data_IF_470979707538
#
_entry.id   IF_470979707538
#
_cell.length_a   1.000
_cell.length_b   1.000
_cell.length_c   1.000
_cell.angle_alpha   90.00
_cell.angle_beta   90.00
_cell.angle_gamma   90.00
#
_symmetry.space_group_name_H-M   'P 1'
#
loop_
_entity.id
_entity.type
_entity.pdbx_description
1 polymer ?
#
# COMPACT_ATOMS: atom_id res chain seq x y z
N UNK A 1 -9.40 -9.95 -12.38
CA UNK A 1 -8.90 -11.14 -12.18
C UNK A 1 -8.94 -11.59 -10.95
N UNK A 2 -9.29 -13.29 -11.32
CA UNK A 2 -10.12 -14.57 -10.22
C UNK A 2 -9.04 -14.62 -9.69
N UNK A 3 -8.96 -15.19 -8.28
CA UNK A 3 -7.90 -15.86 -7.84
C UNK A 3 -8.59 -16.86 -6.82
N UNK A 4 -8.07 -18.16 -7.23
CA UNK A 4 -8.96 -19.26 -6.22
C UNK A 4 -8.21 -19.17 -4.94
N UNK A 5 -9.43 -19.70 -4.12
CA UNK A 5 -9.64 -19.99 -2.52
C UNK A 5 -8.37 -20.22 -1.78
N UNK A 6 -7.56 -20.78 -2.40
CA UNK A 6 -5.96 -21.57 -1.80
C UNK A 6 -5.09 -20.27 -2.19
N UNK A 7 -5.22 -19.39 -2.68
CA UNK A 7 -4.52 -18.28 -3.28
C UNK A 7 -4.78 -17.41 -2.46
N UNK A 8 -5.89 -17.31 -2.20
CA UNK A 8 -6.30 -15.99 -1.15
C UNK A 8 -5.74 -16.22 0.06
N UNK A 9 -5.60 -17.66 1.02
CA UNK A 9 -5.65 -17.99 1.86
C UNK A 9 -4.12 -18.18 2.22
N UNK A 10 -3.10 -18.24 1.29
CA UNK A 10 -1.95 -18.22 1.26
C UNK A 10 -1.25 -17.22 0.45
N UNK A 11 -1.66 -16.03 0.36
CA UNK A 11 -0.95 -15.02 -0.24
C UNK A 11 -1.25 -14.06 0.42
N UNK A 12 -0.27 -13.13 0.98
CA UNK A 12 -0.21 -12.07 1.84
C UNK A 12 -0.94 -10.94 0.96
N UNK A 13 -1.58 -10.11 2.10
CA UNK A 13 -1.92 -8.73 1.25
C UNK A 13 -1.25 -8.03 0.74
N UNK A 14 -0.02 -7.61 1.13
CA UNK A 14 1.08 -6.98 -0.13
C UNK A 14 1.20 -8.25 -1.58
N UNK A 15 1.23 -9.13 -1.65
CA UNK A 15 1.80 -10.32 -2.43
C UNK A 15 0.31 -10.28 -3.45
N UNK A 16 -0.85 -9.76 -2.73
CA UNK A 16 -2.13 -10.01 -3.90
C UNK A 16 -2.28 -8.43 -4.05
N UNK A 17 -1.80 -7.52 -3.56
CA UNK A 17 -1.82 -5.88 -3.86
C UNK A 17 -1.24 -5.84 -4.45
N UNK A 18 -0.47 -5.73 -5.79
CA UNK A 18 -0.05 -4.33 -6.07
C UNK A 18 -0.54 -3.22 -5.63
N UNK A 19 0.32 -2.43 -5.68
CA UNK A 19 0.37 -1.02 -4.84
C UNK A 19 -1.13 -0.73 -5.37
N UNK A 20 -1.67 -0.06 -4.56
CA UNK A 20 -3.48 0.12 -4.54
C UNK A 20 -3.07 1.56 -5.59
N UNK A 21 -4.22 2.00 -6.30
CA UNK A 21 -3.31 3.12 -7.29
C UNK A 21 -3.46 4.25 -6.22
N UNK A 22 -4.05 4.51 -4.69
CA UNK A 22 -4.18 5.88 -4.57
C UNK A 22 -2.64 5.80 -3.50
N UNK A 23 -1.93 4.55 -3.19
CA UNK A 23 -0.83 4.45 -2.84
C UNK A 23 0.36 4.38 -3.55
N UNK A 24 0.23 3.97 -5.16
CA UNK A 24 1.36 4.58 -6.16
C UNK A 24 1.00 5.89 -6.35
N UNK A 25 0.13 6.42 -6.30
CA UNK A 25 -0.22 7.71 -6.50
C UNK A 25 0.40 8.80 -5.18
N UNK A 26 0.23 8.09 -3.66
CA UNK A 26 0.49 8.87 -2.67
C UNK A 26 2.25 8.75 -2.53
N UNK A 27 2.99 7.61 -3.06
CA UNK A 27 4.13 6.84 -3.28
C UNK A 27 5.08 7.74 -4.18
N UNK A 28 4.44 7.90 -5.68
CA UNK A 28 5.47 9.37 -6.10
C UNK A 28 5.12 10.79 -5.79
N UNK A 29 3.93 11.26 -4.76
CA UNK A 29 4.15 12.24 -4.83
C UNK A 29 4.92 12.99 -3.45
N UNK A 30 5.26 11.73 -2.37
CA UNK A 30 6.30 11.83 -1.55
C UNK A 30 7.31 11.95 -2.04
N UNK A 31 7.55 10.57 -2.64
CA UNK A 31 9.31 10.64 -3.31
C UNK A 31 9.27 12.22 -4.41
N UNK A 32 8.56 13.21 -4.55
CA UNK A 32 8.16 14.48 -5.04
C UNK A 32 7.75 15.24 -4.09
N UNK A 33 7.75 15.43 -2.83
CA UNK A 33 7.78 16.37 -1.95
C UNK A 33 7.65 17.93 -2.15
N UNK A 34 9.19 18.24 -3.26
CA UNK A 34 9.31 19.94 -3.49
C UNK A 34 8.37 19.82 -4.79
N UNK A 35 7.56 19.27 -5.05
CA UNK A 35 6.59 19.86 -6.87
C UNK A 35 5.38 19.42 -6.35
N UNK A 36 4.74 20.14 -7.20
CA UNK A 36 3.11 19.89 -7.61
C UNK A 36 2.63 19.27 -8.72
N UNK A 37 1.94 18.45 -9.29
CA UNK A 37 1.69 17.68 -10.50
C UNK A 37 0.31 18.18 -11.23
N UNK A 38 0.03 18.08 -12.16
CA UNK A 38 -1.09 18.04 -12.53
C UNK A 38 -1.56 16.25 -13.11
N UNK A 39 -2.51 15.54 -12.54
CA UNK A 39 -3.61 14.40 -12.56
C UNK A 39 -2.74 13.80 -13.85
N UNK A 40 -3.10 14.19 -15.05
CA UNK A 40 -2.03 13.73 -16.43
C UNK A 40 -0.43 13.11 -16.59
N UNK A 41 0.02 14.52 -15.47
CA UNK A 41 1.39 14.06 -15.30
C UNK A 41 2.27 12.92 -14.65
N UNK A 42 1.40 12.65 -13.25
CA UNK A 42 1.33 11.50 -12.32
C UNK A 42 0.91 10.40 -13.21
N UNK A 43 0.01 10.03 -13.60
CA UNK A 43 -0.91 9.12 -14.74
C UNK A 43 0.37 8.64 -15.90
N UNK A 44 0.79 9.39 -16.24
CA UNK A 44 2.24 9.09 -17.49
C UNK A 44 3.76 8.85 -16.81
N UNK A 45 3.70 9.19 -15.36
CA UNK A 45 4.65 8.85 -14.82
C UNK A 45 4.53 7.38 -13.75
N UNK A 46 3.62 7.08 -13.16
CA UNK A 46 3.39 6.21 -12.71
C UNK A 46 2.30 4.96 -13.47
N UNK A 47 2.23 5.18 -14.91
CA UNK A 47 1.86 4.33 -16.37
C UNK A 47 0.25 3.86 -15.28
N UNK A 48 -0.49 4.61 -15.11
CA UNK A 48 -2.13 4.48 -14.61
C UNK A 48 -3.37 5.41 -15.41
N UNK A 49 -4.13 4.68 -15.55
CA UNK A 49 -5.14 5.87 -16.30
C UNK A 49 -5.67 6.64 -15.80
N UNK A 50 -5.61 8.03 -16.16
CA UNK A 50 -6.02 9.40 -15.68
C UNK A 50 -7.35 9.80 -14.80
N UNK A 51 -8.12 8.90 -15.22
CA UNK A 51 -9.80 8.42 -14.69
C UNK A 51 -9.32 7.83 -13.29
N UNK A 52 -8.32 6.82 -13.21
CA UNK A 52 -8.39 6.16 -11.71
C UNK A 52 -7.64 7.48 -10.64
N UNK A 53 -6.35 7.68 -11.27
CA UNK A 53 -5.31 8.62 -10.47
C UNK A 53 -6.24 9.71 -10.06
N UNK A 54 -6.83 10.63 -11.38
CA UNK A 54 -8.01 11.51 -10.57
C UNK A 54 -9.00 11.40 -9.02
N UNK A 55 -9.51 10.15 -9.53
CA UNK A 55 -10.28 9.35 -8.33
C UNK A 55 -9.67 9.59 -7.16
N UNK A 56 -8.46 8.52 -6.96
CA UNK A 56 -7.34 8.66 -6.32
C UNK A 56 -7.17 9.52 -5.73
N UNK A 57 -6.59 10.63 -6.11
CA UNK A 57 -6.11 12.16 -5.83
C UNK A 57 -7.37 12.77 -4.78
N UNK A 58 -8.48 12.71 -5.37
CA UNK A 58 -10.05 12.92 -4.65
C UNK A 58 -9.94 12.48 -3.39
N UNK A 59 -9.56 10.86 -3.19
CA UNK A 59 -9.97 10.27 -2.04
C UNK A 59 -8.84 10.68 -1.27
N UNK A 60 -7.52 10.70 -1.74
CA UNK A 60 -6.45 11.02 -1.13
C UNK A 60 -6.70 12.88 -0.24
N UNK A 61 -7.35 13.51 -0.98
CA UNK A 61 -8.06 14.89 -0.29
C UNK A 61 -8.82 14.71 0.55
N UNK A 62 -9.76 13.79 -0.14
CA UNK A 62 -10.68 13.72 1.56
C UNK A 62 -10.21 13.05 2.87
N UNK A 63 -9.27 12.81 2.70
CA UNK A 63 -8.26 12.23 3.75
C UNK A 63 -7.42 13.44 4.00
N UNK A 64 -7.07 14.51 3.04
CA UNK A 64 -6.28 15.31 3.44
C UNK A 64 -4.61 15.19 3.71
N UNK A 65 -4.16 14.26 2.63
CA UNK A 65 -2.93 13.37 2.52
C UNK A 65 -2.15 14.00 1.40
N UNK A 66 -3.03 15.05 0.68
CA UNK A 66 -2.58 15.79 -0.64
C UNK A 66 -3.49 17.23 -0.87
N UNK A 67 -2.50 18.03 -1.22
CA UNK A 67 -3.22 19.53 -1.52
C UNK A 67 -3.44 19.87 -2.88
N UNK A 68 -4.84 20.44 -3.66
CA UNK A 68 -4.80 20.86 -4.55
C UNK A 68 -5.15 22.22 -4.91
N UNK A 69 -4.60 23.02 -5.89
CA UNK A 69 -4.05 23.92 -5.81
C UNK A 69 -4.29 24.06 -7.61
N UNK A 70 -4.91 24.94 -8.47
CA UNK A 70 -6.20 25.40 -9.40
C UNK A 70 -6.00 23.39 -10.08
N UNK A 71 -5.04 23.25 -10.90
CA UNK A 71 -4.84 22.09 -11.67
C UNK A 71 -3.80 21.12 -11.25
N UNK A 72 -2.84 21.63 -9.87
CA UNK A 72 -1.79 21.02 -9.18
C UNK A 72 -1.94 20.36 -8.02
N UNK A 73 -1.47 19.20 -8.01
CA UNK A 73 -1.55 18.24 -6.86
C UNK A 73 -0.38 18.21 -6.20
N UNK A 74 -0.51 18.38 -5.56
CA UNK A 74 1.21 18.10 -4.33
C UNK A 74 1.11 17.36 -2.79
N UNK A 75 1.78 16.65 -2.34
CA UNK A 75 1.43 15.83 -0.89
C UNK A 75 1.61 17.04 0.16
N UNK A 76 0.43 16.81 1.03
CA UNK A 76 0.44 17.36 2.43
C UNK A 76 2.16 18.11 3.08
N UNK A 77 2.05 18.81 3.47
CA UNK A 77 3.40 19.51 4.85
C UNK A 77 3.44 18.68 6.00
N UNK A 78 2.00 18.07 6.61
CA UNK A 78 1.48 17.32 7.63
C UNK A 78 2.56 15.99 7.66
N UNK A 79 3.33 16.28 8.71
CA UNK A 79 4.66 14.54 8.37
C UNK A 79 3.72 13.66 9.26
N UNK A 80 3.04 14.40 10.54
CA UNK A 80 2.79 13.66 11.60
C UNK A 80 0.95 12.58 10.68
N UNK A 81 0.59 13.09 9.69
CA UNK A 81 -0.79 13.06 9.11
C UNK A 81 -0.32 11.56 7.97
N UNK A 82 0.84 12.30 7.53
CA UNK A 82 1.53 11.07 6.68
C UNK A 82 2.12 9.95 7.20
N UNK A 83 2.87 10.36 8.16
CA UNK A 83 3.11 9.14 9.05
C UNK A 83 1.52 8.12 9.33
N UNK A 84 0.97 8.25 9.69
CA UNK A 84 -0.49 7.82 10.51
C UNK A 84 -0.69 6.60 9.15
N UNK A 85 -0.97 7.43 7.74
CA UNK A 85 -1.55 6.85 7.08
C UNK A 85 -0.03 5.99 6.40
N UNK A 86 0.97 5.93 6.00
CA UNK A 86 2.17 5.26 5.69
C UNK A 86 2.40 4.42 7.00
N UNK A 87 1.74 4.61 8.11
CA UNK A 87 2.45 4.17 9.31
C UNK A 87 2.83 2.73 9.69
N UNK A 88 1.84 1.64 8.73
CA UNK A 88 2.44 0.47 8.82
C UNK A 88 2.83 0.23 7.81
N UNK A 89 3.02 0.45 6.57
CA UNK A 89 4.38 0.41 5.27
C UNK A 89 5.26 1.07 6.06
N UNK A 90 5.50 1.88 6.80
CA UNK A 90 6.99 2.42 6.93
C UNK A 90 7.47 1.99 8.40
N UNK A 91 6.28 1.76 9.14
CA UNK A 91 7.13 0.66 10.52
C UNK A 91 7.79 -1.07 9.79
N UNK A 92 6.45 -1.11 8.92
CA UNK A 92 7.09 -2.85 8.73
C UNK A 92 8.61 -2.40 7.84
N UNK A 93 8.60 -1.59 6.96
CA UNK A 93 9.75 -1.14 6.24
C UNK A 93 10.85 -1.22 7.16
N UNK A 94 10.94 -0.53 8.58
CA UNK A 94 11.73 -0.02 9.28
C UNK A 94 12.10 -1.12 10.32
N UNK A 95 11.15 -2.06 10.68
CA UNK A 95 11.56 -3.14 11.04
C UNK A 95 11.79 -4.43 10.35
N UNK A 96 11.78 -4.49 8.89
CA UNK A 96 12.03 -5.34 7.66
C UNK A 96 13.44 -4.84 7.71
N UNK A 97 14.00 -3.66 8.06
CA UNK A 97 15.25 -3.13 7.77
C UNK A 97 16.33 -3.54 8.93
N UNK A 98 15.50 -3.56 10.48
CA UNK A 98 16.18 -3.91 11.14
C UNK A 98 16.04 -5.28 11.93
N UNK A 99 15.41 -5.95 11.75
CA UNK A 99 15.04 -7.32 11.68
C UNK A 99 15.17 -8.28 10.58
N UNK A 100 15.18 -8.09 9.66
CA UNK A 100 15.14 -8.71 8.44
C UNK A 100 13.68 -8.79 7.98
N UNK A 101 13.38 -8.77 6.70
CA UNK A 101 11.86 -9.35 5.80
C UNK A 101 12.00 -10.36 6.35
N UNK A 102 10.51 -10.82 7.29
CA UNK A 102 10.00 -12.20 7.74
C UNK A 102 10.12 -13.07 6.17
N UNK A 103 10.35 -13.92 6.09
CA UNK A 103 10.19 -15.49 4.86
C UNK A 103 9.65 -16.66 5.63
N UNK A 104 8.61 -16.70 4.49
CA UNK A 104 7.37 -17.37 4.89
C UNK A 104 7.72 -18.83 4.82
N UNK A 105 8.89 -19.06 3.95
CA UNK A 105 9.62 -20.37 3.99
C UNK A 105 10.27 -20.81 5.72
N UNK A 106 10.33 -19.76 6.04
CA UNK A 106 11.28 -19.75 7.13
C UNK A 106 10.26 -20.23 8.15
N UNK A 107 9.03 -19.09 8.44
CA UNK A 107 7.87 -19.27 9.16
C UNK A 107 7.40 -20.74 9.23
N UNK A 108 7.85 -21.40 7.93
CA UNK A 108 7.08 -22.42 7.66
C UNK A 108 7.62 -23.85 8.08
N UNK A 109 9.02 -23.59 7.81
CA UNK A 109 9.88 -24.87 8.73
C UNK A 109 9.81 -25.01 9.95
N UNK A 110 9.80 -23.93 10.64
CA UNK A 110 9.16 -23.85 12.16
C UNK A 110 7.79 -24.32 12.71
N UNK A 111 7.00 -23.72 11.48
CA UNK A 111 5.37 -24.25 11.71
C UNK A 111 4.86 -25.78 12.56
N UNK A 112 4.53 -25.97 13.87
CA UNK A 112 3.63 -27.01 14.24
C UNK A 112 3.13 -27.84 13.18
N UNK A 113 3.34 -29.45 13.12
CA UNK A 113 3.33 -30.42 11.97
C UNK A 113 1.25 -30.28 12.96
N UNK A 114 1.42 -30.57 13.95
CA UNK A 114 -0.23 -30.45 14.39
C UNK A 114 -1.15 -29.41 13.72
N UNK A 115 -2.24 -29.68 13.57
CA UNK A 115 -2.80 -28.25 13.74
C UNK A 115 -3.90 -27.76 14.03
N UNK A 116 -3.89 -26.22 14.57
CA UNK A 116 -4.54 -25.19 15.46
C UNK A 116 -5.54 -25.94 15.75
N UNK A 117 -5.89 -26.23 17.02
CA UNK A 117 -7.03 -26.78 17.91
C UNK A 117 -8.59 -26.32 16.98
N UNK A 118 -8.87 -25.16 16.70
CA UNK A 118 -9.59 -24.65 16.34
C UNK A 118 -10.38 -25.32 14.97
N UNK A 119 -9.66 -26.20 14.13
CA UNK A 119 -9.98 -26.56 13.43
C UNK A 119 -10.05 -28.32 13.38
N UNK A 120 -9.85 -28.98 14.43
CA UNK A 120 -10.38 -30.05 15.02
C UNK A 120 -12.00 -30.62 15.10
N UNK A 121 -12.83 -29.23 15.54
CA UNK A 121 -13.86 -29.21 15.94
C UNK A 121 -14.75 -29.04 14.53
N UNK A 122 -15.02 -29.85 13.42
CA UNK A 122 -15.75 -29.94 12.37
C UNK A 122 -16.01 -31.30 11.88
N UNK A 123 -16.72 -32.20 13.43
CA UNK A 123 -17.10 -33.36 12.98
C UNK A 123 -18.51 -33.02 13.30
#
# INVERSE_FOLDING_TARGET
MSIDRETFENTSEDELTELSVPDQVLGFLVAHEDRAFQAREIAAQTDLDEGAVSTALTRLKGRGLVEHKATYWAVTTDDDRLQSYSGYERATALYNERLGRESKDEWQEHAPEESHPSLEDAE
#
